data_IF_797759326710
#
_entry.id   IF_797759326710
#
_cell.length_a   1.000
_cell.length_b   1.000
_cell.length_c   1.000
_cell.angle_alpha   90.00
_cell.angle_beta   90.00
_cell.angle_gamma   90.00
#
_symmetry.space_group_name_H-M   'P 1'
#
loop_
_entity.id
_entity.type
_entity.pdbx_description
1 polymer ?
#
# COMPACT_ATOMS: atom_id res chain seq x y z
N UNK A 1 -33.76 59.73 69.02
CA UNK A 1 -33.90 58.65 69.95
C UNK A 1 -33.55 57.30 69.89
N UNK A 2 -32.12 57.02 70.29
CA UNK A 2 -32.01 56.52 71.43
C UNK A 2 -31.77 54.88 71.05
N UNK A 3 -30.79 53.68 70.93
CA UNK A 3 -30.56 52.67 71.66
C UNK A 3 -30.58 51.66 71.18
N UNK A 4 -30.41 50.51 71.60
CA UNK A 4 -29.35 49.72 71.61
C UNK A 4 -28.90 48.06 70.84
N UNK A 5 -28.06 48.06 70.23
CA UNK A 5 -27.30 47.24 70.99
C UNK A 5 -27.85 45.99 71.17
N UNK A 6 -27.46 44.72 70.73
CA UNK A 6 -26.90 43.40 71.14
C UNK A 6 -26.36 42.43 70.36
N UNK A 7 -24.58 42.00 70.37
CA UNK A 7 -24.38 40.60 69.47
C UNK A 7 -24.80 39.42 70.08
N UNK A 8 -25.28 38.61 68.73
CA UNK A 8 -25.20 36.75 69.01
C UNK A 8 -24.68 36.54 67.80
N UNK A 9 -24.06 35.80 68.37
CA UNK A 9 -22.93 35.22 67.50
C UNK A 9 -23.51 33.67 67.04
N UNK A 10 -24.29 33.37 66.37
CA UNK A 10 -24.71 31.73 65.96
C UNK A 10 -23.21 30.64 65.41
N UNK A 11 -22.64 30.43 66.51
CA UNK A 11 -21.69 28.92 65.84
C UNK A 11 -22.92 27.61 65.89
N UNK A 12 -22.79 26.41 65.50
CA UNK A 12 -23.04 25.27 65.33
C UNK A 12 -24.71 25.02 64.31
N UNK A 13 -24.19 24.32 63.44
CA UNK A 13 -23.72 23.12 62.95
C UNK A 13 -23.39 22.95 61.76
N UNK A 14 -22.18 22.25 61.50
CA UNK A 14 -21.98 21.63 60.22
C UNK A 14 -22.76 20.52 60.02
N UNK A 15 -23.78 20.48 59.93
CA UNK A 15 -24.32 18.80 59.21
C UNK A 15 -23.19 17.62 58.84
N UNK A 16 -22.96 16.88 58.91
CA UNK A 16 -21.89 15.92 57.66
C UNK A 16 -22.85 15.14 57.94
N UNK A 17 -23.35 15.34 56.24
CA UNK A 17 -23.83 14.10 55.61
C UNK A 17 -23.07 12.99 55.15
N UNK A 18 -23.07 12.18 56.11
CA UNK A 18 -21.70 10.51 55.69
C UNK A 18 -22.77 10.36 54.60
N UNK A 19 -21.56 10.85 53.54
CA UNK A 19 -21.62 9.94 52.31
C UNK A 19 -20.65 9.24 52.36
N UNK A 20 -20.50 7.34 52.21
CA UNK A 20 -19.48 7.01 52.08
C UNK A 20 -18.47 7.09 50.35
N UNK A 21 -17.39 6.89 50.63
CA UNK A 21 -17.04 7.36 49.33
C UNK A 21 -16.86 6.08 48.48
N UNK A 22 -18.32 6.44 46.94
CA UNK A 22 -18.50 5.48 46.07
C UNK A 22 -17.03 5.82 45.20
N UNK A 23 -16.23 4.59 45.43
CA UNK A 23 -15.36 4.08 44.61
C UNK A 23 -15.83 4.17 43.03
N UNK A 24 -15.05 5.09 42.50
CA UNK A 24 -15.47 4.63 40.42
C UNK A 24 -16.47 5.18 40.29
N UNK A 25 -16.37 5.96 40.02
CA UNK A 25 -17.43 6.76 38.72
C UNK A 25 -16.45 6.99 37.23
N UNK A 26 -17.21 6.13 36.52
CA UNK A 26 -16.25 6.89 34.84
C UNK A 26 -16.56 7.80 34.04
N UNK A 27 -16.13 8.47 33.23
CA UNK A 27 -16.03 9.41 32.73
C UNK A 27 -17.44 9.97 32.57
N UNK A 28 -18.29 9.27 32.49
CA UNK A 28 -19.80 9.96 32.38
C UNK A 28 -20.88 9.77 33.65
N UNK A 29 -20.07 9.39 34.41
CA UNK A 29 -20.63 9.59 35.90
C UNK A 29 -21.11 8.00 36.55
N UNK A 30 -21.33 7.32 35.72
CA UNK A 30 -21.88 6.04 36.20
C UNK A 30 -21.27 5.17 36.85
N UNK A 31 -21.50 4.45 38.07
CA UNK A 31 -21.21 3.66 38.96
C UNK A 31 -20.64 2.90 39.22
N UNK A 32 -19.53 2.56 38.91
CA UNK A 32 -18.42 1.40 38.84
C UNK A 32 -18.73 0.01 39.92
N UNK A 33 -18.51 0.11 40.73
CA UNK A 33 -19.04 -0.50 42.01
C UNK A 33 -20.77 -1.29 41.87
N UNK A 34 -21.85 -0.57 41.43
CA UNK A 34 -22.43 -0.59 40.67
C UNK A 34 -23.14 -1.56 40.24
N UNK A 35 -22.20 -1.93 39.12
CA UNK A 35 -22.44 -2.69 37.75
C UNK A 35 -22.87 -2.07 36.65
N UNK A 36 -23.00 -0.54 36.68
CA UNK A 36 -23.60 0.57 35.68
C UNK A 36 -22.45 0.44 34.67
N UNK A 37 -22.48 0.62 33.40
CA UNK A 37 -22.09 1.01 32.55
C UNK A 37 -22.41 2.21 31.60
N UNK A 38 -21.81 3.11 30.90
CA UNK A 38 -22.51 4.26 30.25
C UNK A 38 -22.78 3.78 28.83
N UNK A 39 -24.61 3.42 28.74
CA UNK A 39 -24.81 3.21 27.06
C UNK A 39 -24.80 4.94 25.99
N UNK A 40 -24.16 4.93 25.20
CA UNK A 40 -24.01 6.04 24.71
C UNK A 40 -25.95 6.04 23.54
N UNK A 41 -26.07 5.32 23.44
CA UNK A 41 -27.24 5.12 22.43
C UNK A 41 -28.52 5.77 23.46
N UNK A 42 -28.59 5.41 24.66
CA UNK A 42 -29.53 5.46 25.55
C UNK A 42 -29.12 7.04 26.48
N UNK A 43 -27.95 7.48 26.46
CA UNK A 43 -27.36 8.66 27.42
C UNK A 43 -28.01 8.25 28.93
N UNK A 44 -27.45 7.14 29.42
CA UNK A 44 -28.00 6.62 30.81
C UNK A 44 -26.93 5.96 30.92
N UNK A 45 -26.56 5.59 32.03
CA UNK A 45 -26.27 4.37 33.07
C UNK A 45 -26.91 3.21 33.46
N UNK A 46 -26.72 2.28 31.93
CA UNK A 46 -27.83 0.70 32.04
C UNK A 46 -26.84 0.00 32.84
N UNK A 47 -27.60 -1.30 33.70
CA UNK A 47 -27.33 -2.87 33.82
C UNK A 47 -27.77 -3.39 32.40
N UNK A 48 -26.37 -3.89 32.02
CA UNK A 48 -26.49 -4.51 30.41
C UNK A 48 -27.05 -5.54 31.05
N UNK A 49 -27.63 -6.70 32.22
CA UNK A 49 -27.96 -7.67 32.22
C UNK A 49 -29.60 -7.47 32.93
N UNK A 50 -30.07 -6.16 33.43
CA UNK A 50 -31.30 -5.79 33.79
C UNK A 50 -32.07 -5.27 32.50
N UNK A 51 -31.14 -4.09 31.86
CA UNK A 51 -31.65 -3.13 30.75
C UNK A 51 -30.49 -3.30 29.74
N UNK A 52 -30.64 -4.10 28.53
CA UNK A 52 -29.86 -3.99 27.38
C UNK A 52 -29.88 -2.81 26.99
N UNK A 53 -28.09 -2.42 26.89
CA UNK A 53 -27.84 -1.21 25.82
C UNK A 53 -27.65 -1.28 24.48
N UNK A 54 -28.64 -0.71 23.51
CA UNK A 54 -28.95 -0.76 22.24
C UNK A 54 -27.60 -0.63 21.15
N UNK A 55 -26.52 0.03 21.79
CA UNK A 55 -25.42 0.12 20.96
C UNK A 55 -24.20 -0.98 21.81
N UNK A 56 -24.59 -1.88 22.75
CA UNK A 56 -24.13 -2.88 22.92
C UNK A 56 -24.78 -4.81 22.10
N UNK A 57 -25.71 -4.51 21.72
CA UNK A 57 -26.12 -5.50 20.63
C UNK A 57 -25.34 -5.35 19.36
N UNK A 58 -24.31 -6.31 19.11
CA UNK A 58 -24.42 -6.35 17.94
C UNK A 58 -25.25 -6.48 16.87
N UNK A 59 -25.01 -5.80 16.29
CA UNK A 59 -25.91 -5.55 14.50
C UNK A 59 -25.45 -6.91 13.75
N UNK A 60 -26.23 -7.76 13.45
CA UNK A 60 -25.89 -8.96 12.58
C UNK A 60 -26.66 -8.30 11.02
N UNK A 61 -25.73 -8.66 9.97
CA UNK A 61 -26.18 -8.98 8.86
C UNK A 61 -27.76 -9.42 8.65
N UNK A 62 -28.83 -8.90 8.11
CA UNK A 62 -30.21 -9.49 7.55
C UNK A 62 -29.34 -11.25 6.98
N UNK A 63 -30.45 -12.03 7.42
CA UNK A 63 -30.22 -13.48 6.59
C UNK A 63 -30.27 -13.31 4.91
N UNK A 64 -30.94 -12.12 4.65
CA UNK A 64 -31.53 -12.24 3.20
C UNK A 64 -30.16 -11.11 2.35
N UNK A 65 -29.44 -10.58 3.27
CA UNK A 65 -28.70 -9.46 2.88
C UNK A 65 -27.96 -10.26 1.46
N UNK A 66 -27.03 -9.73 0.92
CA UNK A 66 -26.16 -9.91 -0.38
C UNK A 66 -24.79 -10.19 0.51
N UNK A 67 -23.70 -10.57 -0.37
CA UNK A 67 -22.52 -10.94 -0.10
C UNK A 67 -21.62 -10.25 -0.16
N UNK A 68 -20.64 -9.48 0.59
CA UNK A 68 -19.75 -8.72 0.54
C UNK A 68 -18.53 -9.24 -0.71
N UNK A 69 -18.78 -8.59 -1.81
CA UNK A 69 -17.70 -9.40 -2.84
C UNK A 69 -16.18 -7.89 -3.12
N UNK A 70 -16.80 -6.90 -2.15
CA UNK A 70 -15.28 -5.72 -2.55
C UNK A 70 -14.22 -6.43 -1.61
N UNK A 71 -13.05 -5.92 -1.59
CA UNK A 71 -11.71 -6.59 -1.21
C UNK A 71 -11.38 -4.98 -0.14
N UNK A 72 -12.46 -4.16 0.29
CA UNK A 72 -12.73 -3.01 1.17
C UNK A 72 -12.90 -4.03 2.60
N UNK A 73 -12.08 -3.79 3.62
CA UNK A 73 -12.66 -4.40 5.25
C UNK A 73 -14.10 -2.87 5.50
N UNK A 74 -15.17 -3.83 5.31
CA UNK A 74 -16.25 -3.27 6.36
C UNK A 74 -16.23 -3.37 8.08
N UNK A 75 -16.57 -1.83 8.08
CA UNK A 75 -16.93 -1.76 9.23
C UNK A 75 -18.34 -2.46 9.90
N UNK A 76 -17.78 -2.89 11.33
CA UNK A 76 -19.21 -3.52 11.66
C UNK A 76 -20.49 -2.61 11.64
N UNK A 77 -21.71 -3.34 11.62
CA UNK A 77 -22.93 -2.47 11.33
C UNK A 77 -23.38 -1.62 12.62
N UNK A 78 -24.07 -0.95 12.40
CA UNK A 78 -24.89 -0.17 13.56
C UNK A 78 -26.19 -0.01 13.04
N UNK A 79 -27.41 -0.91 13.60
CA UNK A 79 -28.74 -0.53 13.37
C UNK A 79 -29.38 -0.22 14.80
N UNK A 80 -30.62 0.14 14.90
CA UNK A 80 -31.45 0.35 16.05
C UNK A 80 -31.80 -1.06 16.62
N UNK A 81 -32.17 -0.99 17.68
CA UNK A 81 -33.10 -2.28 18.66
C UNK A 81 -33.82 -3.01 17.43
N UNK A 82 -33.10 -4.32 17.41
CA UNK A 82 -33.57 -4.85 16.96
C UNK A 82 -33.60 -5.36 15.96
N UNK A 83 -33.12 -4.35 14.91
CA UNK A 83 -33.25 -4.32 12.90
C UNK A 83 -31.86 -5.11 12.59
N UNK A 84 -32.20 -5.77 11.89
CA UNK A 84 -30.80 -5.87 11.11
C UNK A 84 -30.38 -5.23 9.77
N UNK A 85 -29.04 -5.38 9.55
CA UNK A 85 -28.52 -4.10 8.53
C UNK A 85 -28.81 -5.32 7.08
N UNK A 86 -28.97 -4.72 5.94
CA UNK A 86 -29.29 -5.12 4.75
C UNK A 86 -28.40 -4.40 3.55
N UNK A 87 -27.48 -5.11 3.11
CA UNK A 87 -26.08 -4.40 2.14
C UNK A 87 -26.85 -4.04 0.66
N UNK A 88 -27.10 -2.86 0.84
CA UNK A 88 -27.25 -2.21 -0.36
C UNK A 88 -26.04 -2.07 -1.55
N UNK A 89 -26.20 -3.07 -2.55
CA UNK A 89 -25.40 -4.12 -3.54
C UNK A 89 -24.51 -4.86 -2.48
N UNK A 90 -23.22 -4.92 -3.35
CA UNK A 90 -22.14 -6.00 -3.19
C UNK A 90 -21.00 -5.48 -2.14
N UNK A 91 -21.13 -4.13 -0.98
CA UNK A 91 -20.16 -3.46 -1.02
C UNK A 91 -20.67 -3.01 0.70
N UNK A 92 -20.35 -1.88 1.25
CA UNK A 92 -20.40 -1.39 2.65
C UNK A 92 -21.17 -0.55 2.68
N UNK A 93 -22.16 -0.32 1.78
CA UNK A 93 -23.23 0.26 2.06
C UNK A 93 -24.65 -0.37 2.64
N UNK A 94 -25.39 -0.14 3.25
CA UNK A 94 -26.37 -0.89 3.92
C UNK A 94 -27.52 0.14 4.29
N UNK A 95 -28.38 -0.53 4.78
CA UNK A 95 -30.02 -0.20 5.66
C UNK A 95 -30.20 -0.95 6.38
N UNK A 96 -30.72 -0.37 7.36
CA UNK A 96 -30.98 -1.35 8.51
C UNK A 96 -32.77 -1.86 8.23
N UNK A 97 -33.20 -2.70 8.58
CA UNK A 97 -34.55 -3.32 8.29
C UNK A 97 -34.87 -4.29 9.59
N UNK A 98 -36.35 -3.86 9.88
CA UNK A 98 -37.12 -4.81 10.70
C UNK A 98 -36.94 -6.09 10.52
N UNK A 99 -36.31 -6.93 11.58
CA UNK A 99 -35.78 -8.38 11.38
C UNK A 99 -36.86 -9.28 11.57
N UNK A 100 -38.13 -8.75 12.12
CA UNK A 100 -39.52 -9.64 11.33
C UNK A 100 -40.00 -9.54 9.96
N UNK A 101 -39.53 -9.02 9.22
CA UNK A 101 -39.87 -8.87 7.96
C UNK A 101 -39.67 -9.99 6.87
N UNK A 102 -40.49 -10.32 6.07
CA UNK A 102 -40.55 -12.12 5.18
C UNK A 102 -39.37 -11.20 4.64
N UNK A 103 -38.91 -10.61 3.85
CA UNK A 103 -37.72 -9.92 3.17
C UNK A 103 -36.45 -9.58 3.64
N UNK A 104 -36.75 -9.90 5.11
CA UNK A 104 -34.54 -10.26 5.42
C UNK A 104 -34.33 -11.24 6.01
N UNK A 105 -35.60 -12.45 5.25
CA UNK A 105 -35.28 -13.90 5.52
C UNK A 105 -35.19 -14.73 4.45
N UNK A 106 -34.19 -15.70 4.91
CA UNK A 106 -34.15 -16.52 3.23
C UNK A 106 -35.44 -17.39 2.90
N UNK A 107 -35.46 -17.00 1.65
CA UNK A 107 -36.86 -17.85 0.86
C UNK A 107 -36.40 -19.56 1.18
N UNK A 108 -37.83 -20.09 1.56
CA UNK A 108 -37.81 -21.83 1.81
C UNK A 108 -37.12 -22.29 0.41
N UNK A 109 -37.44 -21.88 -0.19
CA UNK A 109 -37.34 -22.39 -1.43
C UNK A 109 -36.08 -21.40 -2.69
N UNK A 110 -35.07 -22.33 -3.02
CA UNK A 110 -34.64 -21.17 -4.21
C UNK A 110 -35.00 -21.01 -5.09
N UNK A 111 -34.97 -20.20 -6.14
CA UNK A 111 -36.04 -19.80 -7.38
C UNK A 111 -35.34 -20.64 -8.42
N UNK A 112 -36.13 -20.57 -9.35
CA UNK A 112 -35.47 -21.76 -10.31
C UNK A 112 -34.19 -21.14 -11.34
N UNK A 113 -32.98 -21.50 -12.05
CA UNK A 113 -31.94 -21.25 -11.66
C UNK A 113 -31.98 -20.56 -12.67
N UNK A 114 -31.54 -19.24 -13.31
CA UNK A 114 -31.45 -18.57 -14.28
C UNK A 114 -30.89 -19.49 -15.95
N UNK A 115 -31.27 -19.44 -17.04
CA UNK A 115 -31.00 -20.27 -17.95
C UNK A 115 -29.10 -19.81 -18.43
N UNK A 116 -28.14 -20.14 -18.00
CA UNK A 116 -26.83 -19.47 -18.42
C UNK A 116 -26.58 -20.35 -19.72
N UNK A 117 -25.94 -19.55 -20.38
CA UNK A 117 -25.40 -20.14 -21.67
C UNK A 117 -24.32 -20.85 -21.32
N UNK A 118 -24.04 -22.24 -22.13
CA UNK A 118 -23.23 -22.86 -22.01
C UNK A 118 -21.45 -22.56 -22.48
N UNK A 119 -21.17 -22.28 -21.29
CA UNK A 119 -19.36 -21.62 -21.33
C UNK A 119 -18.29 -22.86 -22.53
N UNK A 120 -17.81 -22.21 -23.32
CA UNK A 120 -16.64 -23.16 -24.26
C UNK A 120 -15.40 -22.44 -23.06
N UNK A 121 -15.22 -24.47 -22.69
CA UNK A 121 -14.33 -24.03 -21.46
C UNK A 121 -13.37 -24.74 -22.37
N UNK A 122 -12.36 -23.95 -22.51
CA UNK A 122 -10.72 -24.53 -23.35
C UNK A 122 -9.99 -25.54 -22.39
N UNK A 123 -8.94 -26.56 -23.12
CA UNK A 123 -8.60 -27.27 -22.66
C UNK A 123 -7.38 -26.57 -21.78
N UNK A 124 -6.90 -26.48 -20.21
CA UNK A 124 -6.25 -25.77 -19.05
C UNK A 124 -7.12 -24.71 -18.22
N UNK A 125 -8.56 -24.42 -18.67
CA UNK A 125 -8.90 -23.46 -18.26
C UNK A 125 -10.14 -24.40 -17.32
N UNK A 126 -10.29 -23.82 -15.89
CA UNK A 126 -11.36 -24.08 -15.03
C UNK A 126 -12.71 -23.50 -14.92
N UNK A 127 -13.91 -23.93 -15.07
CA UNK A 127 -14.94 -23.61 -14.49
C UNK A 127 -15.02 -23.17 -13.31
N UNK A 128 -15.38 -22.11 -13.07
CA UNK A 128 -15.79 -21.78 -11.58
C UNK A 128 -17.06 -21.51 -11.52
N UNK A 129 -17.56 -22.26 -10.90
CA UNK A 129 -19.54 -22.28 -10.54
C UNK A 129 -19.61 -20.98 -9.71
N UNK A 130 -20.72 -20.39 -10.12
CA UNK A 130 -21.64 -19.48 -9.45
C UNK A 130 -21.57 -19.46 -7.55
N UNK A 131 -20.76 -18.49 -6.90
CA UNK A 131 -20.90 -18.37 -5.52
C UNK A 131 -22.44 -18.17 -5.31
N UNK A 132 -22.87 -18.90 -4.45
CA UNK A 132 -24.00 -19.33 -3.93
C UNK A 132 -24.11 -17.52 -3.09
N UNK A 133 -25.47 -16.48 -3.24
CA UNK A 133 -25.90 -15.83 -2.13
C UNK A 133 -26.21 -16.46 -0.27
N UNK A 134 -26.04 -15.70 0.41
CA UNK A 134 -26.52 -15.95 1.80
C UNK A 134 -27.22 -16.66 2.25
N UNK A 135 -28.51 -16.85 1.22
CA UNK A 135 -29.52 -18.08 1.50
C UNK A 135 -28.90 -18.89 0.82
N UNK A 136 -27.80 -19.71 -0.08
CA UNK A 136 -27.28 -20.66 -0.52
C UNK A 136 -28.09 -20.73 -1.81
N UNK A 137 -28.77 -19.43 -2.32
CA UNK A 137 -29.44 -19.81 -3.74
C UNK A 137 -28.07 -19.69 -5.28
N UNK A 138 -28.32 -20.06 -5.91
CA UNK A 138 -27.65 -19.03 -7.58
C UNK A 138 -28.68 -18.56 -7.91
N UNK A 139 -28.17 -17.29 -8.11
CA UNK A 139 -28.82 -16.13 -8.89
C UNK A 139 -27.48 -15.67 -9.83
N UNK A 140 -26.98 -16.35 -10.51
CA UNK A 140 -25.29 -15.78 -11.33
C UNK A 140 -25.14 -17.17 -11.70
N UNK A 141 -24.10 -16.92 -13.20
CA UNK A 141 -23.77 -18.14 -13.99
C UNK A 141 -22.07 -17.80 -13.48
N UNK A 142 -21.60 -19.30 -13.03
CA UNK A 142 -20.29 -19.24 -13.52
C UNK A 142 -19.12 -18.87 -14.30
N UNK A 143 -18.03 -18.18 -13.97
CA UNK A 143 -17.33 -18.17 -14.72
C UNK A 143 -16.34 -19.27 -15.26
N UNK A 144 -15.61 -18.79 -16.52
CA UNK A 144 -14.15 -19.84 -16.81
C UNK A 144 -12.87 -19.17 -16.04
N UNK A 145 -11.64 -19.53 -15.30
CA UNK A 145 -10.96 -19.20 -14.73
C UNK A 145 -9.85 -19.57 -16.17
N UNK A 146 -9.32 -19.04 -16.77
CA UNK A 146 -8.07 -19.33 -17.75
C UNK A 146 -6.73 -18.78 -17.09
N UNK A 147 -6.06 -18.16 -15.73
CA UNK A 147 -5.58 -17.60 -14.98
C UNK A 147 -3.79 -18.61 -15.61
N UNK A 148 -3.94 -19.52 -15.78
CA UNK A 148 -3.09 -20.64 -15.57
C UNK A 148 -2.94 -20.94 -17.12
N UNK A 149 -3.46 -20.12 -18.15
CA UNK A 149 -3.11 -20.12 -19.49
C UNK A 149 -1.98 -19.38 -20.34
N UNK A 150 -1.26 -18.20 -19.43
CA UNK A 150 -0.59 -16.86 -19.86
C UNK A 150 0.59 -16.65 -18.83
N UNK A 151 0.90 -18.03 -18.57
CA UNK A 151 2.30 -17.36 -17.52
C UNK A 151 3.13 -16.99 -19.09
N UNK A 152 4.11 -16.29 -19.43
CA UNK A 152 4.66 -15.78 -20.67
C UNK A 152 6.43 -15.97 -19.40
N UNK A 153 7.50 -15.85 -20.66
CA UNK A 153 8.48 -16.41 -19.66
C UNK A 153 9.66 -14.79 -20.32
N UNK A 154 11.09 -14.79 -19.94
CA UNK A 154 11.86 -13.31 -19.95
C UNK A 154 11.59 -13.48 -21.25
N UNK A 155 11.70 -11.75 -21.63
CA UNK A 155 11.74 -11.28 -22.96
C UNK A 155 9.85 -11.53 -23.47
N UNK A 156 8.95 -12.15 -23.20
CA UNK A 156 7.77 -12.01 -23.49
C UNK A 156 7.20 -11.12 -23.06
N UNK A 157 5.71 -10.91 -24.12
CA UNK A 157 4.92 -9.54 -24.20
C UNK A 157 3.97 -10.14 -22.54
N UNK A 158 3.88 -8.95 -21.74
CA UNK A 158 3.16 -9.25 -20.60
C UNK A 158 2.39 -7.64 -20.54
N UNK A 159 1.05 -8.17 -19.93
CA UNK A 159 0.05 -7.01 -19.16
C UNK A 159 -0.43 -5.89 -20.84
N UNK A 160 -1.78 -4.98 -20.61
CA UNK A 160 -2.36 -4.21 -21.00
C UNK A 160 -3.51 -5.18 -21.91
N UNK A 161 -4.70 -4.43 -22.39
CA UNK A 161 -5.59 -5.06 -22.82
C UNK A 161 -5.95 -5.68 -23.61
N UNK A 162 -5.92 -7.58 -23.16
CA UNK A 162 -6.02 -8.21 -23.96
C UNK A 162 -5.42 -8.74 -25.22
N UNK A 163 -4.63 -9.85 -25.15
CA UNK A 163 -4.50 -11.24 -24.75
C UNK A 163 -3.02 -11.22 -24.52
N UNK A 164 -2.50 -10.60 -22.98
CA UNK A 164 -0.91 -10.69 -23.24
C UNK A 164 -0.68 -11.34 -22.14
N UNK A 165 0.17 -12.19 -22.13
CA UNK A 165 0.54 -12.93 -20.73
C UNK A 165 0.69 -12.37 -19.53
N UNK A 166 0.52 -12.96 -18.41
CA UNK A 166 0.86 -13.06 -17.00
C UNK A 166 2.57 -13.47 -17.19
N UNK A 167 3.61 -12.69 -16.28
CA UNK A 167 4.99 -13.47 -15.96
C UNK A 167 4.88 -14.65 -15.14
N UNK A 168 5.44 -15.35 -15.45
CA UNK A 168 6.29 -16.23 -14.36
C UNK A 168 6.69 -15.96 -13.00
N UNK A 169 6.84 -16.82 -12.86
CA UNK A 169 6.43 -16.11 -10.55
C UNK A 169 7.41 -15.52 -10.47
N UNK A 170 9.26 -15.70 -11.34
CA UNK A 170 10.07 -14.86 -11.22
C UNK A 170 10.30 -14.15 -11.79
N UNK A 171 9.34 -13.55 -12.83
CA UNK A 171 9.37 -12.02 -13.37
C UNK A 171 8.36 -11.51 -13.26
N UNK A 172 9.05 -10.18 -13.60
CA UNK A 172 8.22 -8.61 -13.21
C UNK A 172 7.75 -8.29 -14.55
N UNK A 173 6.56 -7.44 -14.94
CA UNK A 173 5.94 -6.96 -15.89
C UNK A 173 6.45 -5.69 -16.07
N UNK A 174 7.24 -5.53 -17.01
CA UNK A 174 8.32 -3.66 -17.30
C UNK A 174 7.83 -3.38 -18.51
N UNK A 175 6.95 -2.34 -18.42
CA UNK A 175 6.61 -1.25 -19.59
C UNK A 175 8.31 -0.59 -20.17
N UNK A 176 8.39 -0.82 -21.72
CA UNK A 176 9.60 -0.51 -22.16
C UNK A 176 9.51 1.10 -22.45
N UNK A 177 8.22 1.89 -22.92
CA UNK A 177 8.67 3.12 -23.34
C UNK A 177 7.52 4.10 -23.31
N UNK A 178 5.77 3.45 -22.75
CA UNK A 178 5.39 4.35 -22.88
C UNK A 178 4.11 4.24 -21.48
N UNK A 179 4.56 5.60 -21.09
CA UNK A 179 3.48 5.57 -19.95
C UNK A 179 1.88 5.39 -20.27
N UNK A 180 1.51 4.88 -20.67
CA UNK A 180 -0.20 4.41 -20.52
C UNK A 180 -0.61 3.12 -19.89
N UNK A 181 -1.24 3.21 -19.13
CA UNK A 181 -1.52 2.30 -18.33
C UNK A 181 -2.25 0.90 -18.84
N UNK A 182 -2.65 1.34 -19.86
CA UNK A 182 -2.43 -0.53 -20.91
C UNK A 182 -1.44 -0.53 -21.82
N UNK A 183 -0.61 -0.10 -22.03
CA UNK A 183 0.76 -0.14 -22.88
C UNK A 183 1.21 -2.02 -22.42
N UNK A 184 1.40 -2.41 -23.78
CA UNK A 184 1.95 -3.79 -23.48
C UNK A 184 3.84 -3.55 -23.13
N UNK A 185 3.86 -4.96 -21.84
CA UNK A 185 5.41 -4.92 -21.58
C UNK A 185 5.86 -5.91 -21.86
N UNK A 186 7.09 -6.24 -21.34
CA UNK A 186 8.00 -7.77 -21.41
C UNK A 186 8.32 -7.67 -20.11
N UNK A 187 8.04 -9.24 -19.75
CA UNK A 187 8.83 -9.74 -18.66
C UNK A 187 10.06 -9.74 -18.53
N UNK A 188 10.61 -9.35 -17.18
CA UNK A 188 12.08 -9.48 -16.73
C UNK A 188 11.98 -9.41 -15.55
N UNK A 189 13.50 -10.11 -15.15
CA UNK A 189 13.84 -10.01 -13.58
C UNK A 189 13.79 -8.85 -13.06
N UNK A 190 13.43 -9.21 -11.54
CA UNK A 190 13.67 -8.63 -10.85
C UNK A 190 14.75 -7.71 -10.91
N UNK A 191 15.32 -6.25 -10.79
CA UNK A 191 16.64 -5.94 -10.60
C UNK A 191 16.88 -6.17 -9.17
N UNK A 192 18.10 -6.57 -8.58
CA UNK A 192 18.68 -7.17 -7.39
C UNK A 192 19.15 -5.25 -6.81
N UNK A 193 19.74 -5.20 -5.51
CA UNK A 193 19.15 -4.13 -4.82
C UNK A 193 20.18 -3.13 -5.20
N UNK A 194 21.27 -3.34 -6.02
CA UNK A 194 22.32 -2.75 -6.41
C UNK A 194 22.19 -2.80 -8.41
N UNK A 195 21.47 -2.99 -8.87
CA UNK A 195 21.06 -2.90 -9.91
C UNK A 195 19.70 -1.80 -10.43
N UNK A 196 19.86 -1.26 -11.39
CA UNK A 196 18.77 -0.08 -11.44
C UNK A 196 18.06 -0.77 -13.17
N UNK A 197 16.92 -0.19 -13.09
CA UNK A 197 16.06 -0.35 -14.52
C UNK A 197 16.46 0.11 -15.61
N UNK A 198 16.79 -0.22 -16.64
CA UNK A 198 17.29 1.00 -17.58
C UNK A 198 15.66 1.31 -18.46
N UNK A 199 15.99 2.14 -19.48
CA UNK A 199 14.46 2.49 -20.01
C UNK A 199 13.93 1.28 -20.89
N UNK A 200 14.83 0.73 -21.47
CA UNK A 200 14.67 -0.95 -22.37
C UNK A 200 14.12 -1.73 -21.19
N UNK A 201 14.32 -1.94 -19.91
CA UNK A 201 13.76 -2.27 -18.82
C UNK A 201 14.58 -3.53 -18.62
N UNK A 202 16.00 -3.45 -18.72
CA UNK A 202 16.67 -4.65 -18.54
C UNK A 202 17.44 -3.56 -17.32
N UNK A 203 17.92 -4.74 -16.01
CA UNK A 203 19.11 -4.75 -15.11
C UNK A 203 20.31 -4.29 -15.18
N UNK A 204 20.81 -2.78 -15.20
CA UNK A 204 21.98 -2.50 -15.32
C UNK A 204 22.66 -2.58 -14.15
N UNK A 205 23.46 -2.77 -14.12
CA UNK A 205 24.81 -2.59 -12.44
C UNK A 205 25.53 -1.77 -13.46
N UNK A 206 25.45 -0.57 -12.37
CA UNK A 206 26.85 0.08 -11.91
C UNK A 206 27.13 1.72 -11.75
N UNK A 207 26.25 1.80 -9.87
CA UNK A 207 26.46 2.68 -9.47
C UNK A 207 27.69 2.74 -9.19
N UNK A 208 28.79 3.53 -9.35
CA UNK A 208 30.13 3.70 -8.68
C UNK A 208 29.88 3.44 -7.17
N UNK A 209 30.87 2.56 -6.72
CA UNK A 209 31.27 2.87 -5.41
C UNK A 209 31.12 3.82 -4.38
N UNK A 210 32.00 5.03 -5.06
CA UNK A 210 32.04 6.21 -4.66
C UNK A 210 31.38 7.56 -5.04
N UNK A 211 29.84 6.69 -6.06
CA UNK A 211 28.82 7.69 -5.70
C UNK A 211 28.35 7.61 -4.40
N UNK A 212 28.03 9.24 -3.91
CA UNK A 212 27.34 9.37 -2.23
C UNK A 212 26.07 10.25 -3.57
N UNK A 213 25.73 10.57 -3.82
CA UNK A 213 24.01 10.85 -4.47
C UNK A 213 24.00 10.33 -5.74
N UNK A 214 22.83 9.84 -6.25
CA UNK A 214 22.63 9.00 -7.34
C UNK A 214 20.83 10.15 -7.70
N UNK A 215 21.07 10.43 -9.43
CA UNK A 215 19.82 10.41 -9.85
C UNK A 215 19.48 9.38 -10.82
N UNK A 216 18.55 9.14 -10.39
CA UNK A 216 17.64 7.87 -10.85
C UNK A 216 16.92 8.00 -12.48
N UNK A 217 16.74 9.02 -12.89
CA UNK A 217 16.04 9.87 -13.50
C UNK A 217 15.15 10.65 -13.42
N UNK A 218 14.49 10.65 -11.67
CA UNK A 218 13.50 11.44 -11.52
C UNK A 218 13.72 11.86 -10.23
N UNK A 219 14.30 10.99 -9.36
CA UNK A 219 14.65 11.20 -7.78
C UNK A 219 16.32 11.61 -7.32
N UNK A 220 16.54 12.01 -6.65
CA UNK A 220 17.86 12.24 -5.70
C UNK A 220 17.60 11.53 -4.94
N UNK A 221 18.71 10.43 -4.84
CA UNK A 221 18.85 8.96 -4.29
C UNK A 221 19.90 9.26 -3.08
N UNK A 222 20.39 8.98 -1.74
CA UNK A 222 21.71 8.41 -1.64
C UNK A 222 22.02 7.58 -1.65
N UNK A 223 23.42 7.02 -1.62
CA UNK A 223 23.68 6.10 -1.83
C UNK A 223 25.31 5.90 -1.18
N UNK A 224 25.69 4.48 -0.68
CA UNK A 224 26.64 4.34 0.04
C UNK A 224 27.50 3.11 -0.19
N UNK A 225 28.99 3.36 -0.77
CA UNK A 225 29.65 2.12 -1.24
C UNK A 225 28.55 1.42 -2.83
N UNK A 226 27.95 1.96 -3.30
CA UNK A 226 27.16 1.23 -4.42
C UNK A 226 26.02 1.28 -4.21
N UNK A 227 25.51 0.81 -2.95
CA UNK A 227 23.87 0.88 -2.62
C UNK A 227 23.07 2.09 -2.97
N UNK A 228 22.34 2.01 -2.87
CA UNK A 228 20.95 2.59 -3.23
C UNK A 228 20.78 2.79 -1.47
N UNK A 229 20.36 4.00 -1.18
CA UNK A 229 19.41 4.15 0.46
C UNK A 229 18.05 4.98 0.02
N UNK A 230 18.12 6.14 0.75
CA UNK A 230 16.82 6.72 0.75
C UNK A 230 16.67 7.79 -0.41
N UNK A 231 16.04 7.76 -1.55
CA UNK A 231 15.50 8.31 -2.98
C UNK A 231 14.54 9.61 -2.11
N UNK A 232 14.66 10.77 -2.82
CA UNK A 232 13.19 11.56 -2.73
C UNK A 232 12.50 10.98 -3.41
N UNK A 233 11.24 11.28 -3.37
CA UNK A 233 9.68 10.43 -4.20
C UNK A 233 8.99 11.82 -4.60
N UNK A 234 9.23 12.44 -6.03
CA UNK A 234 8.69 13.29 -6.56
C UNK A 234 7.85 12.32 -7.73
N UNK A 235 7.00 13.59 -8.26
CA UNK A 235 5.82 12.93 -9.81
C UNK A 235 7.05 13.54 -10.56
N UNK A 236 7.54 12.77 -11.54
CA UNK A 236 8.17 13.64 -12.70
C UNK A 236 7.28 12.86 -14.34
N UNK A 237 7.30 14.24 -15.07
CA UNK A 237 6.16 13.76 -16.25
C UNK A 237 7.24 12.93 -17.30
N UNK A 238 8.57 13.10 -16.76
CA UNK A 238 9.51 12.42 -18.03
C UNK A 238 10.56 12.36 -17.04
N UNK A 239 11.21 10.50 -17.61
CA UNK A 239 12.33 10.43 -17.07
C UNK A 239 13.49 11.01 -17.74
N UNK A 240 14.26 11.22 -17.12
CA UNK A 240 15.68 11.59 -17.37
C UNK A 240 16.64 10.49 -17.34
N UNK A 241 17.78 11.06 -18.02
CA UNK A 241 18.81 9.71 -18.16
C UNK A 241 19.54 9.47 -16.52
N UNK A 242 19.73 8.02 -16.30
CA UNK A 242 20.29 8.03 -14.60
C UNK A 242 21.53 8.43 -14.77
N UNK A 243 22.03 8.97 -13.64
CA UNK A 243 23.59 9.43 -13.46
C UNK A 243 24.48 9.75 -11.77
N UNK A 244 24.86 9.49 -11.25
CA UNK A 244 25.83 9.74 -10.33
C UNK A 244 26.04 11.19 -10.49
N UNK A 245 25.16 12.20 -9.46
CA UNK A 245 25.47 13.11 -9.64
C UNK A 245 26.59 13.79 -8.19
N UNK A 246 26.96 13.54 -7.26
CA UNK A 246 27.89 13.87 -6.29
C UNK A 246 29.22 12.24 -6.56
N UNK A 247 30.34 12.46 -5.92
CA UNK A 247 31.27 11.42 -5.93
C UNK A 247 32.10 11.75 -3.90
N UNK A 248 32.52 10.55 -3.36
CA UNK A 248 33.18 10.95 -2.28
C UNK A 248 34.89 11.17 -2.75
N UNK A 249 35.13 12.08 -2.05
CA UNK A 249 36.29 12.17 -2.14
C UNK A 249 37.15 11.67 -1.19
N UNK A 250 36.82 10.12 -0.92
CA UNK A 250 37.96 9.34 -0.79
C UNK A 250 38.51 8.45 -1.72
N UNK A 251 39.34 7.41 -1.18
CA UNK A 251 40.14 6.38 -2.39
C UNK A 251 39.64 5.84 -3.26
N UNK A 252 39.55 5.69 -4.44
CA UNK A 252 39.38 5.21 -5.30
C UNK A 252 39.07 3.63 -5.60
N UNK A 253 38.68 2.92 -6.32
CA UNK A 253 38.39 0.93 -6.51
C UNK A 253 38.58 1.13 -8.23
N UNK A 254 38.74 -0.08 -8.73
CA UNK A 254 38.89 -0.91 -9.81
C UNK A 254 37.38 -0.44 -10.32
N UNK A 255 37.07 -0.41 -11.17
CA UNK A 255 35.53 0.24 -12.06
C UNK A 255 35.17 1.34 -11.65
N UNK A 256 35.77 2.06 -10.47
CA UNK A 256 35.40 3.91 -10.41
C UNK A 256 35.37 4.92 -11.94
N UNK A 257 34.95 5.82 -11.47
CA UNK A 257 35.29 6.76 -12.36
C UNK A 257 36.58 8.04 -12.05
N UNK A 258 37.44 7.84 -12.46
CA UNK A 258 38.20 8.18 -12.54
C UNK A 258 38.46 9.97 -13.05
N UNK A 259 37.82 10.23 -14.22
CA UNK A 259 37.91 11.30 -15.16
C UNK A 259 36.30 11.30 -16.01
N UNK A 260 35.58 12.68 -15.69
CA UNK A 260 34.94 12.89 -16.54
C UNK A 260 34.28 14.29 -16.71
N UNK A 261 34.27 14.65 -18.22
CA UNK A 261 34.13 15.81 -18.70
C UNK A 261 33.24 15.98 -19.36
N UNK A 262 32.28 16.96 -19.29
CA UNK A 262 30.95 17.01 -20.33
C UNK A 262 30.86 18.89 -20.70
N UNK A 263 31.26 18.89 -21.83
CA UNK A 263 31.35 20.49 -22.00
C UNK A 263 29.89 20.90 -22.38
N UNK A 264 28.79 20.49 -22.20
CA UNK A 264 27.51 21.16 -21.71
C UNK A 264 26.71 20.99 -20.64
N UNK A 265 27.82 20.86 -19.76
CA UNK A 265 27.78 20.69 -18.41
C UNK A 265 26.76 19.88 -17.55
N UNK A 266 26.14 18.42 -18.62
CA UNK A 266 25.33 17.63 -18.51
C UNK A 266 25.06 17.13 -17.19
N UNK A 267 26.88 16.56 -16.70
CA UNK A 267 26.76 16.06 -15.25
C UNK A 267 28.00 16.46 -15.61
N UNK A 268 28.09 16.01 -13.77
CA UNK A 268 29.49 16.90 -13.25
C UNK A 268 30.67 16.31 -13.37
N UNK A 269 31.54 17.56 -13.67
CA UNK A 269 33.27 17.10 -14.39
C UNK A 269 33.62 16.69 -12.96
N UNK A 270 34.81 15.32 -13.50
CA UNK A 270 35.53 14.42 -12.20
C UNK A 270 37.03 14.76 -12.69
N UNK A 271 37.75 14.95 -11.93
CA UNK A 271 39.47 15.12 -12.16
C UNK A 271 40.19 14.78 -11.32
N UNK A 272 40.23 13.24 -11.37
CA UNK A 272 40.64 12.09 -10.46
C UNK A 272 41.34 10.92 -10.83
N UNK A 273 42.37 11.26 -12.31
CA UNK A 273 43.22 10.49 -12.80
C UNK A 273 44.10 9.67 -12.02
N UNK A 274 44.73 10.64 -10.77
CA UNK A 274 45.79 9.99 -10.40
C UNK A 274 45.79 9.20 -9.01
N UNK A 275 43.99 9.28 -8.94
CA UNK A 275 43.68 8.78 -7.56
C UNK A 275 43.61 7.16 -7.25
N UNK A 276 43.62 6.67 -8.75
CA UNK A 276 43.18 5.21 -9.34
C UNK A 276 44.16 4.44 -8.20
N UNK A 277 44.08 3.16 -7.27
CA UNK A 277 44.21 2.31 -6.83
C UNK A 277 45.73 1.43 -7.52
N UNK A 278 46.70 1.42 -6.56
CA UNK A 278 47.69 0.77 -7.25
C UNK A 278 47.18 -0.39 -7.79
N UNK A 279 48.27 -0.46 -9.23
CA UNK A 279 47.64 -1.81 -10.55
C UNK A 279 46.54 -1.24 -11.04
N UNK A 280 46.32 0.01 -11.05
CA UNK A 280 45.18 0.46 -12.07
C UNK A 280 45.55 1.65 -12.99
N UNK A 281 45.04 1.69 -13.87
CA UNK A 281 45.58 3.04 -14.52
C UNK A 281 43.51 3.54 -15.01
N UNK A 282 43.96 4.93 -14.99
CA UNK A 282 42.54 6.05 -15.43
C UNK A 282 42.22 5.71 -16.92
N UNK A 283 41.69 4.97 -17.59
CA UNK A 283 41.57 4.78 -18.74
C UNK A 283 40.17 4.40 -19.42
N UNK A 284 39.46 4.23 -20.62
CA UNK A 284 38.53 3.68 -21.31
C UNK A 284 38.68 2.27 -20.93
N UNK A 285 37.41 1.27 -21.11
CA UNK A 285 37.31 -0.19 -21.01
C UNK A 285 36.84 -0.52 -22.47
N UNK A 286 36.47 -0.02 -23.58
CA UNK A 286 37.59 -0.48 -24.94
C UNK A 286 38.05 0.34 -25.55
N UNK A 287 39.39 -0.40 -26.41
CA UNK A 287 40.44 -0.40 -27.08
C UNK A 287 40.23 1.16 -27.92
N UNK A 288 39.18 1.46 -28.20
CA UNK A 288 38.89 2.84 -28.76
C UNK A 288 39.55 4.39 -28.31
N UNK A 289 40.88 4.46 -28.63
CA UNK A 289 41.43 5.68 -27.94
C UNK A 289 41.00 6.74 -28.56
N UNK A 290 39.06 7.23 -28.49
CA UNK A 290 38.92 8.26 -29.01
C UNK A 290 39.31 9.22 -28.01
N UNK A 291 40.35 10.53 -27.89
CA UNK A 291 40.27 11.56 -26.95
C UNK A 291 39.02 12.38 -27.73
N UNK A 292 38.29 12.31 -27.31
CA UNK A 292 36.35 12.78 -27.00
C UNK A 292 37.08 14.00 -26.08
N UNK A 293 36.58 15.38 -26.24
CA UNK A 293 36.65 16.29 -25.82
C UNK A 293 35.09 16.15 -24.78
N UNK A 294 34.47 15.19 -25.39
CA UNK A 294 33.03 15.57 -24.74
C UNK A 294 32.96 13.84 -24.18
N UNK A 295 32.87 13.01 -22.93
CA UNK A 295 32.93 12.53 -22.50
C UNK A 295 31.47 11.99 -21.90
N UNK A 296 30.43 12.47 -21.40
CA UNK A 296 29.64 12.56 -20.74
C UNK A 296 28.62 11.06 -21.07
N UNK A 297 29.26 10.11 -22.40
CA UNK A 297 28.16 9.00 -22.75
C UNK A 297 29.28 8.03 -22.94
N UNK A 298 30.00 7.86 -24.24
CA UNK A 298 31.07 6.96 -24.34
C UNK A 298 32.44 7.65 -24.21
N UNK A 299 32.97 7.12 -23.10
CA UNK A 299 34.53 8.25 -23.25
C UNK A 299 34.74 8.14 -22.26
N UNK A 300 33.75 8.08 -20.77
CA UNK A 300 34.19 8.08 -19.57
C UNK A 300 35.55 7.21 -19.21
N UNK A 301 36.30 7.87 -18.32
CA UNK A 301 37.43 6.56 -17.75
C UNK A 301 37.18 6.56 -16.28
N UNK A 302 37.50 4.99 -16.54
CA UNK A 302 37.31 4.41 -14.82
C UNK A 302 38.89 3.72 -15.09
N UNK A 303 39.13 3.58 -13.97
CA UNK A 303 40.10 2.82 -13.17
C UNK A 303 40.01 1.31 -12.87
N UNK A 304 40.86 0.88 -14.78
CA UNK A 304 40.96 -0.29 -15.24
C UNK A 304 41.98 -1.09 -14.78
N UNK A 305 42.07 -1.89 -14.34
CA UNK A 305 43.50 -2.89 -13.87
C UNK A 305 44.48 -2.81 -15.23
N UNK A 306 46.01 -2.69 -15.43
CA UNK A 306 46.49 -2.80 -16.47
C UNK A 306 47.19 -4.30 -16.88
N UNK A 307 46.36 -4.63 -17.45
CA UNK A 307 46.56 -6.44 -17.43
C UNK A 307 48.07 -6.45 -18.69
N UNK A 308 48.92 -7.19 -18.06
CA UNK A 308 49.99 -7.15 -18.32
C UNK A 308 50.02 -9.07 -18.85
#
# INVERSE_FOLDING_TARGET
MKYLGFLVTFFTTIAAKGGYPVMGQDSHGCVLDGGYEWCESSQKCLRIWEEACPSLLQTDFCEATNIQMCRMDCGEPACPNGECAMRIGNCCDYSCFDNTLEMTKCPTNCPPPIPCPMPMVEENCHFLPPTPNNCGCQNSCGSVDCSQRNRVGENENCGGFMPYGICEDDLECVSTQEMIADAPGLCKRPCRVNEIRDGNGDCIQEIPWNCVSWYDGCNTCYVSEGQLGGCTMMMCFTQNEAYCMTYDTGELREGDLCYRFCEDGSRTTINRIYDCPRDTVCSVDHQEQVISIDNCRDGVRKCIHTGH
#
